data_IF_042952839393
#
_entry.id   IF_042952839393
#
_cell.length_a   1.000
_cell.length_b   1.000
_cell.length_c   1.000
_cell.angle_alpha   90.00
_cell.angle_beta   90.00
_cell.angle_gamma   90.00
#
_symmetry.space_group_name_H-M   'P 1'
#
loop_
_entity.id
_entity.type
_entity.pdbx_description
1 polymer ?
#
# COMPACT_ATOMS: atom_id res chain seq x y z
N UNK A 1 59.77 -4.29 49.96
CA UNK A 1 60.62 -3.10 48.74
C UNK A 1 59.20 -2.94 48.19
N UNK A 2 58.64 -1.57 48.05
CA UNK A 2 59.65 -0.74 47.58
C UNK A 2 59.84 -0.82 45.83
N UNK A 3 59.24 0.12 44.81
CA UNK A 3 58.80 1.50 45.09
C UNK A 3 57.02 1.72 44.84
N UNK A 4 56.36 2.65 44.76
CA UNK A 4 56.30 4.42 45.00
C UNK A 4 56.47 4.92 43.47
N UNK A 5 55.78 6.08 43.19
CA UNK A 5 55.00 6.92 43.58
C UNK A 5 53.67 7.15 42.86
N UNK A 6 52.28 8.03 42.63
CA UNK A 6 51.65 9.01 43.71
C UNK A 6 50.48 9.26 42.93
N UNK A 7 49.46 9.91 43.23
CA UNK A 7 48.87 11.33 44.75
C UNK A 7 48.84 12.34 43.53
N UNK A 8 48.21 13.35 43.60
CA UNK A 8 46.91 13.49 44.10
C UNK A 8 46.24 14.57 42.95
N UNK A 9 44.46 14.65 42.95
CA UNK A 9 43.84 15.43 43.37
C UNK A 9 44.09 16.71 44.22
N UNK A 10 43.38 17.78 43.97
CA UNK A 10 41.70 18.27 44.28
C UNK A 10 41.92 19.33 43.52
N UNK A 11 40.69 19.95 42.69
CA UNK A 11 38.93 19.71 42.87
C UNK A 11 38.29 20.96 43.02
N UNK A 12 36.95 20.26 42.88
CA UNK A 12 36.03 21.28 43.43
C UNK A 12 35.59 23.52 42.34
N UNK A 13 34.74 23.22 41.51
CA UNK A 13 33.91 24.56 41.84
C UNK A 13 33.19 24.86 41.44
N UNK A 14 31.63 25.71 41.46
CA UNK A 14 30.41 25.88 40.71
C UNK A 14 30.28 27.40 41.49
N UNK A 15 29.80 28.28 40.82
CA UNK A 15 28.19 29.07 40.76
C UNK A 15 27.58 29.90 39.60
N UNK A 16 26.49 29.18 39.68
CA UNK A 16 24.68 30.18 39.86
C UNK A 16 25.11 30.92 38.86
N UNK A 17 24.48 31.23 37.84
CA UNK A 17 23.13 31.81 37.00
C UNK A 17 23.68 33.21 36.50
N UNK A 18 22.71 33.27 35.95
CA UNK A 18 22.31 34.97 35.00
C UNK A 18 21.08 34.20 34.18
N UNK A 19 19.91 35.22 34.09
CA UNK A 19 18.69 35.50 33.57
C UNK A 19 19.03 36.47 32.55
N UNK A 20 18.63 36.40 31.23
CA UNK A 20 18.36 37.63 30.45
C UNK A 20 17.20 37.65 29.84
N UNK A 21 16.23 38.07 29.50
CA UNK A 21 14.59 38.34 28.99
C UNK A 21 14.78 39.48 28.30
N UNK A 22 14.47 39.22 27.30
CA UNK A 22 14.69 40.57 26.55
C UNK A 22 12.93 40.53 24.91
N UNK A 23 12.16 40.48 25.58
CA UNK A 23 10.79 41.44 24.98
C UNK A 23 11.40 42.61 24.09
N UNK A 24 10.89 42.94 22.62
CA UNK A 24 9.74 41.90 21.92
C UNK A 24 10.70 42.57 20.15
N UNK A 25 9.21 43.41 19.62
CA UNK A 25 9.36 42.41 18.26
C UNK A 25 10.14 43.12 16.85
N UNK A 26 9.80 42.34 15.96
CA UNK A 26 10.00 42.92 14.62
C UNK A 26 9.10 42.80 13.52
N UNK A 27 8.16 42.93 12.49
CA UNK A 27 7.49 42.53 12.17
C UNK A 27 7.90 42.48 10.65
N UNK A 28 8.38 40.95 10.44
CA UNK A 28 8.85 39.81 9.02
C UNK A 28 7.61 40.37 7.94
N UNK A 29 7.88 41.03 6.85
CA UNK A 29 6.76 40.75 5.43
C UNK A 29 6.59 40.04 5.06
N UNK A 30 5.93 39.52 4.43
CA UNK A 30 5.78 38.32 3.11
C UNK A 30 6.63 38.75 2.09
N UNK A 31 7.23 37.92 1.42
CA UNK A 31 8.17 37.92 0.04
C UNK A 31 6.89 38.09 -0.92
N UNK A 32 6.94 38.91 -1.95
CA UNK A 32 6.46 39.11 -3.58
C UNK A 32 7.37 38.43 -4.40
N UNK A 33 6.69 37.25 -4.53
CA UNK A 33 7.00 36.60 -5.64
C UNK A 33 6.26 37.00 -6.92
N UNK A 34 7.93 37.65 -7.58
CA UNK A 34 7.34 38.58 -8.97
C UNK A 34 7.76 37.13 -10.27
N UNK A 35 6.02 36.80 -10.65
CA UNK A 35 6.63 36.08 -11.70
C UNK A 35 6.75 37.15 -13.34
N UNK A 36 8.32 36.47 -13.50
CA UNK A 36 8.52 37.31 -15.39
C UNK A 36 7.91 36.28 -16.06
N UNK A 37 6.69 36.89 -16.32
CA UNK A 37 5.91 36.60 -17.66
C UNK A 37 6.41 37.10 -19.11
N UNK A 38 7.14 36.32 -19.81
CA UNK A 38 7.75 36.88 -21.21
C UNK A 38 6.48 36.88 -22.08
N UNK A 39 5.95 37.95 -22.31
CA UNK A 39 4.89 38.93 -23.46
C UNK A 39 5.22 38.00 -24.67
N UNK A 40 4.41 36.55 -25.31
CA UNK A 40 4.52 36.77 -26.47
C UNK A 40 3.00 37.43 -27.11
N UNK A 41 3.50 38.34 -28.06
CA UNK A 41 2.28 39.04 -28.77
C UNK A 41 0.97 37.87 -28.88
N UNK A 42 0.04 38.38 -28.87
CA UNK A 42 -1.22 38.30 -29.69
C UNK A 42 -1.32 38.53 -31.11
N UNK A 43 -1.80 37.50 -32.49
CA UNK A 43 -1.96 37.83 -33.35
C UNK A 43 -3.37 36.91 -33.63
N UNK A 44 -4.65 37.94 -33.70
CA UNK A 44 -6.41 37.24 -33.78
C UNK A 44 -6.02 36.94 -35.68
N UNK A 45 -6.34 36.11 -36.07
CA UNK A 45 -7.19 36.15 -37.36
C UNK A 45 -8.47 35.37 -37.35
N UNK A 46 -9.40 35.26 -38.11
CA UNK A 46 -10.81 34.53 -37.74
C UNK A 46 -10.97 33.39 -38.62
N UNK A 47 -11.52 32.29 -38.37
CA UNK A 47 -11.98 31.29 -39.29
C UNK A 47 -13.25 30.66 -38.50
N UNK A 48 -14.56 30.68 -39.02
CA UNK A 48 -15.38 29.37 -38.59
C UNK A 48 -15.94 28.79 -39.85
N UNK A 49 -16.17 27.09 -39.48
CA UNK A 49 -16.96 25.93 -39.60
C UNK A 49 -16.86 25.66 -38.38
N UNK A 50 -17.91 23.83 -38.83
CA UNK A 50 -18.13 23.52 -37.54
C UNK A 50 -18.18 22.00 -37.51
N UNK A 51 -18.11 21.50 -36.33
CA UNK A 51 -18.08 20.23 -36.18
C UNK A 51 -17.05 19.36 -36.01
N UNK A 52 -16.70 18.18 -34.74
CA UNK A 52 -18.02 17.62 -34.32
C UNK A 52 -17.98 17.49 -32.80
N UNK A 53 -18.69 17.74 -31.62
CA UNK A 53 -18.86 17.03 -30.53
C UNK A 53 -19.43 15.47 -29.95
N UNK A 54 -18.24 14.83 -29.68
CA UNK A 54 -18.77 13.39 -29.50
C UNK A 54 -18.82 13.35 -27.65
N UNK A 55 -20.33 13.44 -27.27
CA UNK A 55 -20.25 12.86 -25.91
C UNK A 55 -20.12 11.66 -25.44
N UNK A 56 -19.65 11.19 -24.34
CA UNK A 56 -20.48 10.16 -23.52
C UNK A 56 -21.49 10.43 -23.06
N UNK A 57 -22.15 9.66 -22.65
CA UNK A 57 -23.37 9.96 -21.72
C UNK A 57 -23.26 9.45 -20.19
N UNK A 58 -24.17 10.30 -19.52
CA UNK A 58 -24.42 10.26 -18.34
C UNK A 58 -25.47 9.20 -18.36
N UNK A 59 -25.84 8.68 -17.19
CA UNK A 59 -26.87 7.60 -16.23
C UNK A 59 -26.71 7.99 -14.89
N UNK A 60 -28.84 7.72 -14.57
CA UNK A 60 -28.84 8.65 -13.91
C UNK A 60 -28.57 8.71 -12.49
N UNK A 61 -28.93 9.14 -11.42
CA UNK A 61 -29.11 9.56 -9.66
C UNK A 61 -30.36 8.17 -9.92
N UNK A 62 -30.63 8.03 -8.44
CA UNK A 62 -31.80 8.88 -7.79
C UNK A 62 -30.96 9.55 -6.25
N UNK A 63 -31.29 10.61 -5.80
CA UNK A 63 -30.90 11.31 -4.67
C UNK A 63 -32.21 10.54 -3.82
N UNK A 64 -32.31 10.18 -2.95
CA UNK A 64 -33.12 9.93 -1.34
C UNK A 64 -32.44 9.93 -0.31
N UNK A 65 -32.48 10.58 0.42
CA UNK A 65 -32.41 10.30 2.11
C UNK A 65 -33.24 10.01 2.58
N UNK A 66 -32.97 9.03 4.00
CA UNK A 66 -34.35 9.13 5.33
C UNK A 66 -33.29 8.11 6.34
N UNK A 67 -33.61 8.66 7.61
CA UNK A 67 -33.12 7.84 8.76
C UNK A 67 -34.18 6.93 9.01
N UNK A 68 -33.70 5.70 9.61
CA UNK A 68 -34.78 4.45 10.46
C UNK A 68 -34.92 4.72 11.64
N UNK A 69 -36.55 4.88 11.70
CA UNK A 69 -36.78 4.56 13.31
C UNK A 69 -37.57 3.86 13.89
N UNK A 70 -38.20 2.86 14.23
CA UNK A 70 -38.44 1.30 14.71
C UNK A 70 -39.46 1.12 14.10
N UNK A 71 -39.99 -0.13 13.78
CA UNK A 71 -41.17 -0.69 13.90
C UNK A 71 -41.10 -2.41 14.38
N UNK A 72 -42.43 -2.59 14.88
CA UNK A 72 -42.90 -3.57 15.79
C UNK A 72 -42.61 -4.75 15.49
N UNK A 73 -43.13 -5.73 16.58
CA UNK A 73 -42.75 -7.33 16.77
C UNK A 73 -43.96 -7.64 16.30
N UNK A 74 -43.72 -8.62 15.01
CA UNK A 74 -45.18 -9.85 14.81
C UNK A 74 -45.02 -11.33 14.71
N UNK A 75 -45.66 -12.28 15.23
CA UNK A 75 -44.84 -13.70 15.44
C UNK A 75 -45.20 -14.37 14.26
N UNK A 76 -44.34 -15.11 13.40
CA UNK A 76 -44.61 -16.94 12.83
C UNK A 76 -45.22 -17.01 12.02
N UNK A 77 -45.09 -18.15 11.20
CA UNK A 77 -44.03 -19.45 11.96
C UNK A 77 -43.27 -19.43 10.57
N UNK A 78 -42.23 -20.91 11.34
CA UNK A 78 -40.88 -21.18 10.20
C UNK A 78 -41.28 -22.02 9.26
N UNK A 79 -40.23 -21.78 8.15
CA UNK A 79 -40.50 -22.52 7.50
C UNK A 79 -39.25 -22.52 6.60
N UNK A 80 -38.06 -23.50 7.03
CA UNK A 80 -37.01 -23.34 6.34
C UNK A 80 -36.16 -23.45 4.89
N UNK A 81 -36.05 -22.33 4.40
CA UNK A 81 -35.35 -23.00 2.58
C UNK A 81 -34.46 -23.10 2.99
N UNK A 82 -33.82 -24.17 1.57
CA UNK A 82 -32.68 -25.13 1.77
C UNK A 82 -32.23 -24.49 0.70
N UNK A 83 -30.96 -23.30 0.19
CA UNK A 83 -30.20 -22.94 -0.33
C UNK A 83 -29.34 -21.81 0.17
N UNK A 84 -28.49 -21.94 1.27
CA UNK A 84 -27.83 -20.80 1.46
C UNK A 84 -26.04 -20.82 0.49
N UNK A 85 -25.90 -21.74 0.45
CA UNK A 85 -24.62 -21.97 -0.08
C UNK A 85 -24.19 -21.69 -1.10
N UNK A 86 -25.20 -22.01 -2.36
CA UNK A 86 -25.58 -21.11 -4.03
C UNK A 86 -25.76 -19.84 -3.73
N UNK A 87 -26.53 -19.16 -3.36
CA UNK A 87 -26.36 -17.84 -3.19
C UNK A 87 -25.38 -17.31 -2.83
N UNK A 88 -24.51 -17.32 -1.77
CA UNK A 88 -23.05 -16.25 -0.95
C UNK A 88 -22.35 -16.74 -2.41
N UNK A 89 -22.14 -17.79 -2.79
CA UNK A 89 -21.20 -18.17 -4.28
C UNK A 89 -21.39 -17.25 -5.30
N UNK A 90 -21.71 -17.04 -5.32
CA UNK A 90 -23.08 -15.62 -6.32
C UNK A 90 -22.46 -14.41 -6.10
N UNK A 91 -22.60 -14.30 -5.35
CA UNK A 91 -22.23 -12.37 -4.03
C UNK A 91 -21.11 -12.61 -4.36
N UNK A 92 -20.20 -13.51 -3.42
CA UNK A 92 -18.82 -13.72 -3.50
C UNK A 92 -18.17 -13.12 -4.88
N UNK A 93 -18.37 -14.13 -6.14
CA UNK A 93 -18.21 -13.97 -7.31
C UNK A 93 -18.55 -12.25 -7.99
N UNK A 94 -19.60 -11.78 -7.66
CA UNK A 94 -19.88 -10.41 -7.83
C UNK A 94 -19.42 -9.62 -7.33
N UNK A 95 -19.06 -9.65 -6.05
CA UNK A 95 -18.20 -8.64 -5.42
C UNK A 95 -16.65 -8.85 -6.16
N UNK A 96 -16.16 -9.92 -6.13
CA UNK A 96 -14.52 -10.37 -6.48
C UNK A 96 -14.67 -9.43 -8.18
N UNK A 97 -15.64 -9.59 -9.12
CA UNK A 97 -15.40 -9.17 -10.46
C UNK A 97 -15.92 -7.48 -10.10
N UNK A 98 -16.34 -6.68 -9.54
CA UNK A 98 -16.39 -5.37 -9.17
C UNK A 98 -15.28 -5.00 -8.65
N UNK A 99 -14.70 -5.90 -7.29
CA UNK A 99 -13.05 -5.79 -6.97
C UNK A 99 -12.34 -5.72 -7.93
N UNK A 100 -12.57 -6.68 -9.36
CA UNK A 100 -11.35 -6.38 -10.56
C UNK A 100 -11.63 -5.27 -11.27
N UNK A 101 -12.63 -4.87 -11.52
CA UNK A 101 -12.76 -4.03 -11.88
C UNK A 101 -12.00 -2.32 -11.69
N UNK A 102 -12.53 -2.23 -10.09
CA UNK A 102 -12.08 -1.40 -9.19
C UNK A 102 -10.41 -1.03 -9.09
N UNK A 103 -9.85 -2.48 -9.30
CA UNK A 103 -8.37 -3.13 -9.23
C UNK A 103 -7.85 -2.68 -10.31
N UNK A 104 -8.37 -3.34 -11.44
CA UNK A 104 -7.55 -3.07 -13.12
C UNK A 104 -7.63 -1.42 -13.21
N UNK A 105 -8.70 -0.63 -12.90
CA UNK A 105 -9.02 0.59 -13.13
C UNK A 105 -8.11 1.51 -12.14
N UNK A 106 -7.87 1.44 -11.23
CA UNK A 106 -7.05 2.06 -10.59
C UNK A 106 -5.55 1.46 -10.44
N UNK A 107 -5.01 0.24 -10.95
CA UNK A 107 -3.83 -0.14 -10.92
C UNK A 107 -3.24 -0.34 -12.03
N UNK A 108 -4.03 -0.29 -13.25
CA UNK A 108 -3.35 -0.27 -14.39
C UNK A 108 -3.29 -1.50 -15.40
N UNK A 109 -3.79 -2.43 -15.05
CA UNK A 109 -3.69 -4.05 -15.37
C UNK A 109 -4.65 -4.64 -16.12
N UNK A 110 -4.58 -5.82 -16.24
CA UNK A 110 -5.24 -7.10 -15.93
C UNK A 110 -5.07 -8.10 -15.56
N UNK A 111 -5.15 -7.90 -14.22
CA UNK A 111 -5.11 -9.11 -12.95
C UNK A 111 -6.90 -9.59 -12.75
N UNK A 112 -6.59 -10.58 -11.98
CA UNK A 112 -7.84 -10.81 -11.98
C UNK A 112 -7.85 -11.99 -10.67
N UNK A 113 -8.16 -11.90 -9.07
CA UNK A 113 -8.83 -11.77 -7.91
C UNK A 113 -10.47 -12.58 -7.92
N UNK A 114 -10.28 -13.98 -7.56
CA UNK A 114 -11.82 -14.34 -7.39
C UNK A 114 -11.48 -14.86 -5.73
N UNK A 115 -12.47 -14.55 -5.21
CA UNK A 115 -12.37 -15.00 -3.88
C UNK A 115 -13.24 -15.99 -3.10
N UNK A 116 -13.74 -16.88 -3.64
CA UNK A 116 -14.66 -17.89 -4.20
C UNK A 116 -13.58 -18.73 -4.23
N UNK A 117 -12.45 -19.11 -4.93
CA UNK A 117 -11.58 -19.74 -5.04
C UNK A 117 -10.57 -19.78 -3.88
N UNK A 118 -11.00 -19.47 -2.73
CA UNK A 118 -9.93 -19.49 -1.67
C UNK A 118 -8.91 -19.14 -1.56
N UNK A 119 -8.10 -19.65 -0.55
CA UNK A 119 -6.77 -18.75 0.03
C UNK A 119 -5.64 -19.11 -1.35
N UNK A 120 -5.12 -17.92 -2.34
CA UNK A 120 -4.47 -18.50 -3.08
C UNK A 120 -2.66 -17.51 -2.83
N UNK A 121 -1.73 -18.04 -2.70
CA UNK A 121 0.05 -17.81 -2.63
C UNK A 121 0.77 -18.18 -3.45
N UNK A 122 2.03 -17.74 -3.59
CA UNK A 122 3.34 -17.98 -4.01
C UNK A 122 4.39 -17.89 -2.84
N UNK A 123 5.34 -18.87 -2.48
CA UNK A 123 6.15 -18.76 -1.95
C UNK A 123 7.41 -17.69 -3.19
N UNK A 124 7.84 -16.53 -2.46
CA UNK A 124 8.71 -15.49 -3.31
C UNK A 124 10.35 -16.03 -2.38
N UNK A 125 10.68 -16.27 -1.31
CA UNK A 125 12.12 -16.92 -0.75
C UNK A 125 11.61 -17.75 0.54
N UNK A 126 12.55 -18.45 0.48
CA UNK A 126 12.17 -20.10 1.55
C UNK A 126 11.62 -19.88 2.83
N UNK A 127 12.22 -18.12 3.37
CA UNK A 127 11.46 -17.95 4.19
C UNK A 127 10.25 -16.88 4.01
N UNK A 128 9.89 -16.47 2.99
CA UNK A 128 8.56 -15.59 2.83
C UNK A 128 7.70 -16.12 1.58
N UNK A 129 6.26 -15.64 1.40
CA UNK A 129 5.17 -15.93 0.85
C UNK A 129 4.83 -14.55 0.49
N UNK A 130 4.34 -14.56 -0.56
CA UNK A 130 2.93 -13.53 -0.90
C UNK A 130 1.65 -14.38 -1.17
N UNK A 131 0.71 -13.50 -0.72
CA UNK A 131 -1.16 -14.36 -1.23
C UNK A 131 -2.14 -13.21 -0.56
N UNK A 132 -3.27 -13.69 -0.99
CA UNK A 132 -4.55 -13.19 -0.95
C UNK A 132 -5.05 -13.22 0.90
N UNK A 133 -6.16 -12.54 1.13
CA UNK A 133 -6.78 -12.85 2.59
C UNK A 133 -6.93 -14.03 2.92
N UNK A 134 -6.33 -14.65 4.56
CA UNK A 134 -7.11 -15.66 4.83
C UNK A 134 -9.00 -15.54 4.89
N UNK A 135 -9.68 -16.67 4.98
CA UNK A 135 -11.16 -16.44 5.27
C UNK A 135 -11.65 -17.98 6.18
N UNK A 136 -10.84 -18.44 6.90
CA UNK A 136 -11.17 -19.33 7.62
C UNK A 136 -10.15 -19.58 8.23
N UNK A 137 -10.41 -20.04 9.76
CA UNK A 137 -9.80 -20.71 10.46
C UNK A 137 -8.53 -22.02 9.73
N UNK A 138 -9.25 -22.84 8.94
CA UNK A 138 -7.92 -23.55 8.18
C UNK A 138 -7.30 -23.13 7.15
N UNK A 139 -7.47 -22.16 7.23
CA UNK A 139 -6.02 -21.25 6.11
C UNK A 139 -4.92 -20.95 7.02
N UNK A 140 -5.02 -20.89 8.37
CA UNK A 140 -4.40 -20.82 9.73
C UNK A 140 -3.19 -22.31 9.64
N UNK A 141 -4.48 -23.38 9.35
CA UNK A 141 -3.63 -24.60 9.65
C UNK A 141 -3.15 -24.66 8.27
N UNK A 142 -3.72 -24.61 7.38
CA UNK A 142 -2.97 -25.15 6.29
C UNK A 142 -1.25 -24.01 5.73
N UNK A 143 -1.44 -23.12 6.12
CA UNK A 143 -0.34 -22.32 6.29
C UNK A 143 0.81 -22.90 7.43
N UNK A 144 0.44 -22.72 8.22
CA UNK A 144 1.54 -23.58 9.70
C UNK A 144 2.09 -24.94 8.80
N UNK A 145 0.98 -25.89 8.55
CA UNK A 145 1.54 -27.09 7.95
C UNK A 145 2.06 -27.46 6.88
N UNK A 146 1.48 -27.10 5.78
CA UNK A 146 1.83 -27.21 4.57
C UNK A 146 3.52 -25.91 4.05
N UNK A 147 3.32 -24.94 5.02
CA UNK A 147 4.26 -24.27 4.67
C UNK A 147 5.32 -23.54 5.82
N UNK A 148 5.46 -23.93 6.98
CA UNK A 148 5.72 -23.62 7.68
C UNK A 148 5.57 -22.20 8.50
N UNK A 149 4.85 -21.97 8.28
CA UNK A 149 4.39 -20.32 8.47
C UNK A 149 4.22 -20.35 10.02
N UNK A 150 5.15 -19.19 10.71
CA UNK A 150 4.98 -18.88 11.81
C UNK A 150 4.65 -17.47 12.42
N UNK A 151 4.37 -16.51 11.38
CA UNK A 151 4.22 -15.32 11.04
C UNK A 151 2.85 -15.26 10.29
N UNK A 152 1.85 -14.42 10.51
CA UNK A 152 1.01 -14.00 9.46
C UNK A 152 0.74 -12.71 9.80
N UNK A 153 1.25 -11.49 8.51
CA UNK A 153 1.18 -9.89 8.41
C UNK A 153 0.32 -9.93 7.71
N UNK A 154 -0.95 -9.38 8.41
CA UNK A 154 -2.38 -9.11 7.50
C UNK A 154 -1.94 -7.44 7.40
N UNK A 155 -1.77 -6.89 5.86
CA UNK A 155 -2.10 -5.29 5.88
C UNK A 155 -3.52 -4.92 5.56
N UNK A 156 -4.34 -5.73 5.84
CA UNK A 156 -6.01 -5.19 5.72
C UNK A 156 -6.37 -4.01 6.78
N UNK A 157 -7.11 -3.06 6.16
CA UNK A 157 -7.89 -2.41 6.75
C UNK A 157 -9.36 -2.70 7.13
N UNK A 158 -9.89 -2.55 8.16
CA UNK A 158 -11.53 -3.28 8.80
C UNK A 158 -12.75 -3.33 7.18
N UNK A 159 -12.37 -1.96 6.78
CA UNK A 159 -12.66 -2.01 5.54
C UNK A 159 -12.96 -2.96 4.32
N UNK A 160 -11.64 -3.48 4.20
CA UNK A 160 -11.25 -4.53 3.20
C UNK A 160 -12.21 -5.96 3.07
N UNK A 161 -11.92 -5.99 4.90
CA UNK A 161 -12.59 -7.56 5.55
C UNK A 161 -14.20 -6.90 5.27
N UNK A 162 -14.40 -5.85 5.85
CA UNK A 162 -16.16 -5.88 5.77
C UNK A 162 -16.64 -5.54 4.19
N UNK A 163 -15.85 -5.19 3.23
CA UNK A 163 -16.36 -5.57 1.55
C UNK A 163 -16.52 -7.21 1.36
N UNK A 164 -15.81 -8.06 1.75
CA UNK A 164 -15.86 -9.23 1.69
C UNK A 164 -16.63 -10.23 2.83
N UNK A 165 -17.43 -9.51 3.65
CA UNK A 165 -17.93 -10.17 4.69
C UNK A 165 -17.06 -10.87 5.76
N UNK A 166 -15.21 -10.70 5.76
CA UNK A 166 -14.65 -11.60 6.40
C UNK A 166 -14.84 -11.17 7.63
N UNK A 167 -15.18 -11.92 8.88
CA UNK A 167 -14.71 -12.30 10.46
C UNK A 167 -13.22 -12.75 10.05
N UNK A 168 -12.40 -11.96 11.13
CA UNK A 168 -11.16 -11.82 11.47
C UNK A 168 -11.33 -12.76 12.82
N UNK A 169 -11.84 -12.49 13.30
CA UNK A 169 -11.57 -13.45 15.00
C UNK A 169 -11.96 -15.28 15.27
N UNK A 170 -12.24 -16.05 13.93
CA UNK A 170 -11.72 -17.03 14.21
C UNK A 170 -10.41 -17.35 13.60
N UNK A 171 -9.57 -16.65 12.69
CA UNK A 171 -8.45 -16.43 12.38
C UNK A 171 -7.41 -16.43 13.51
N UNK A 172 -7.96 -15.37 14.17
CA UNK A 172 -7.21 -14.90 15.60
C UNK A 172 -7.23 -15.48 16.82
N UNK A 173 -7.96 -16.59 16.89
CA UNK A 173 -8.33 -17.46 17.80
C UNK A 173 -7.92 -18.73 17.58
N UNK A 174 -8.02 -19.13 16.21
CA UNK A 174 -7.26 -20.20 15.79
C UNK A 174 -6.02 -20.50 15.33
N UNK A 175 -4.67 -19.08 15.53
CA UNK A 175 -4.08 -18.59 15.83
C UNK A 175 -3.24 -18.92 17.02
N UNK A 176 -4.09 -18.70 18.08
CA UNK A 176 -3.85 -18.28 19.70
C UNK A 176 -4.09 -19.61 19.95
N UNK A 177 -4.83 -20.38 19.38
CA UNK A 177 -4.83 -22.22 19.97
C UNK A 177 -3.99 -23.22 19.52
N UNK A 178 -3.30 -22.43 18.30
CA UNK A 178 -2.54 -23.49 18.14
C UNK A 178 -0.62 -22.64 18.44
N UNK A 179 -0.61 -21.95 19.25
CA UNK A 179 0.58 -20.91 19.42
C UNK A 179 1.95 -20.73 18.65
N UNK A 180 1.55 -21.71 18.04
CA UNK A 180 3.06 -21.66 16.35
C UNK A 180 3.50 -20.91 15.56
N UNK A 181 2.26 -20.36 15.32
CA UNK A 181 1.74 -19.31 14.01
C UNK A 181 1.25 -18.33 15.11
N UNK A 182 1.42 -16.60 14.87
CA UNK A 182 1.05 -15.74 15.15
C UNK A 182 0.68 -14.68 14.24
N UNK A 183 -0.92 -14.00 14.48
CA UNK A 183 -1.27 -13.17 13.43
C UNK A 183 -1.04 -11.26 13.86
N UNK A 184 -0.57 -11.11 13.02
CA UNK A 184 0.02 -9.62 13.07
C UNK A 184 -0.54 -8.48 11.75
N UNK A 185 -0.88 -7.76 12.32
CA UNK A 185 -2.01 -6.71 11.52
C UNK A 185 -0.65 -5.02 11.44
N UNK A 186 -0.89 -4.72 10.24
CA UNK A 186 -0.23 -3.44 9.37
C UNK A 186 -0.82 -2.84 8.36
N UNK A 187 -2.04 -2.08 8.65
CA UNK A 187 -2.91 -1.74 7.98
C UNK A 187 -2.70 -0.41 6.72
N UNK A 188 -2.56 -0.92 5.84
CA UNK A 188 -2.59 0.39 4.77
C UNK A 188 -4.00 0.45 4.04
N UNK A 189 -4.10 1.57 2.96
CA UNK A 189 -5.24 1.76 2.39
C UNK A 189 -4.83 0.99 1.40
N UNK A 190 -5.84 0.76 0.74
CA UNK A 190 -6.00 -0.14 -0.84
C UNK A 190 -6.30 0.97 -1.49
N UNK A 191 -5.12 0.90 -3.05
CA UNK A 191 -4.85 1.59 -4.03
C UNK A 191 -4.73 2.69 -3.72
N UNK A 192 -4.19 2.78 -2.79
CA UNK A 192 -3.30 4.35 -2.33
C UNK A 192 -1.53 4.31 -1.97
N UNK A 193 -0.84 4.86 -3.34
CA UNK A 193 0.17 4.48 -3.46
C UNK A 193 0.90 6.25 -2.46
N UNK A 194 0.15 6.69 -2.30
CA UNK A 194 0.76 7.88 -0.77
C UNK A 194 0.47 6.84 0.29
N UNK A 195 -0.12 6.68 1.08
CA UNK A 195 -0.30 6.04 2.16
C UNK A 195 0.99 4.71 2.22
N UNK A 196 0.93 4.02 1.02
CA UNK A 196 1.73 2.87 0.54
C UNK A 196 3.02 3.59 1.39
N UNK A 197 3.50 4.48 0.10
CA UNK A 197 4.72 5.48 0.33
C UNK A 197 4.95 5.44 1.89
N UNK A 198 4.20 6.59 2.58
CA UNK A 198 4.19 6.51 4.29
C UNK A 198 4.49 5.54 4.90
N UNK A 199 3.32 4.44 4.89
CA UNK A 199 3.64 3.24 5.36
C UNK A 199 4.28 2.00 5.87
N UNK A 200 5.01 1.96 3.83
CA UNK A 200 6.21 1.22 4.29
C UNK A 200 7.36 0.96 4.78
N UNK A 201 8.20 1.98 5.23
CA UNK A 201 9.09 1.42 6.75
C UNK A 201 8.52 1.15 7.69
N UNK A 202 7.50 1.45 8.31
CA UNK A 202 6.98 1.39 9.87
C UNK A 202 6.73 -0.40 9.21
N UNK A 203 5.41 -0.81 8.04
CA UNK A 203 5.29 -2.58 8.22
C UNK A 203 6.52 -2.71 7.80
N UNK A 204 7.80 -2.62 7.30
CA UNK A 204 8.90 -3.44 7.12
C UNK A 204 9.65 -3.75 7.79
N UNK A 205 9.66 -2.49 9.19
CA UNK A 205 10.38 -2.76 10.31
C UNK A 205 9.52 -3.67 11.65
N UNK A 206 7.99 -3.11 11.35
CA UNK A 206 7.60 -4.34 12.11
C UNK A 206 7.27 -5.97 11.85
N UNK A 207 7.61 -6.33 9.86
CA UNK A 207 7.40 -7.15 9.75
C UNK A 207 8.89 -8.16 10.15
N UNK A 208 10.20 -7.22 10.16
CA UNK A 208 11.51 -7.73 10.60
C UNK A 208 11.18 -8.13 12.06
N UNK A 209 10.75 -6.92 12.87
CA UNK A 209 10.68 -7.34 14.47
C UNK A 209 10.05 -8.37 14.70
N UNK A 210 8.90 -9.25 13.65
CA UNK A 210 7.74 -10.27 14.26
C UNK A 210 8.15 -11.59 13.16
N UNK A 211 9.05 -10.75 12.03
CA UNK A 211 9.59 -12.48 11.49
C UNK A 211 11.14 -12.72 12.11
N UNK A 212 10.84 -14.04 11.90
CA UNK A 212 12.69 -14.41 12.51
C UNK A 212 12.76 -15.72 10.87
N UNK A 213 13.66 -15.26 9.99
CA UNK A 213 13.85 -16.00 8.73
C UNK A 213 14.70 -17.48 8.85
N UNK A 214 15.36 -17.63 9.82
CA UNK A 214 15.96 -18.65 10.08
C UNK A 214 14.97 -19.79 10.93
N UNK A 215 13.79 -19.49 11.24
CA UNK A 215 13.45 -20.65 11.98
C UNK A 215 11.77 -20.45 11.92
N UNK A 216 11.19 -20.05 10.56
CA UNK A 216 9.57 -20.08 10.21
C UNK A 216 9.68 -19.15 9.23
N UNK A 217 8.54 -19.70 8.53
CA UNK A 217 8.20 -18.62 7.08
C UNK A 217 7.06 -17.52 7.55
N UNK A 218 7.42 -16.07 7.12
CA UNK A 218 6.41 -15.09 7.09
C UNK A 218 5.46 -15.31 5.80
N UNK A 219 3.72 -15.19 5.96
CA UNK A 219 2.93 -14.80 4.76
C UNK A 219 2.86 -13.77 4.73
N UNK A 220 2.80 -13.02 3.91
CA UNK A 220 2.47 -11.31 3.91
C UNK A 220 1.18 -11.44 2.68
N UNK A 221 0.27 -10.52 3.21
CA UNK A 221 -1.13 -10.47 2.32
C UNK A 221 -1.92 -9.39 2.54
N UNK A 222 -2.45 -8.75 1.71
CA UNK A 222 -3.88 -8.25 1.99
C UNK A 222 -4.74 -8.50 1.29
N UNK A 223 -5.72 -7.95 0.61
CA UNK A 223 -6.94 -9.09 -0.27
C UNK A 223 -6.73 -9.63 -1.09
N UNK A 224 -6.07 -9.11 -2.11
CA UNK A 224 -6.09 -10.36 -3.66
C UNK A 224 -4.50 -10.41 -3.13
N UNK A 225 -3.36 -10.21 -2.38
CA UNK A 225 -2.05 -10.22 -2.66
C UNK A 225 -1.45 -9.67 -3.66
N UNK A 226 -2.09 -8.56 -4.67
CA UNK A 226 -1.55 -8.30 -5.61
C UNK A 226 -0.50 -6.77 -5.55
N UNK A 227 -1.00 -5.88 -4.83
CA UNK A 227 -0.59 -4.25 -4.60
C UNK A 227 0.54 -4.32 -3.77
N UNK A 228 -0.64 -4.16 -2.25
CA UNK A 228 -0.04 -3.75 -0.84
C UNK A 228 1.11 -4.49 -0.15
N UNK A 229 1.21 -6.18 -0.61
CA UNK A 229 1.45 -7.13 0.08
C UNK A 229 2.98 -7.39 -0.80
N UNK A 230 2.22 -7.70 -2.09
CA UNK A 230 4.04 -7.86 -3.04
C UNK A 230 4.86 -6.51 -2.45
N UNK A 231 3.89 -5.15 -2.47
CA UNK A 231 5.19 -3.70 -2.28
C UNK A 231 5.64 -3.99 -0.96
N UNK A 232 5.24 -4.55 -0.10
CA UNK A 232 5.83 -4.90 1.22
C UNK A 232 6.81 -5.88 1.22
N UNK A 233 6.60 -6.78 0.69
CA UNK A 233 7.27 -7.81 0.74
C UNK A 233 9.06 -7.64 -0.31
N UNK A 234 8.15 -6.50 -1.27
CA UNK A 234 9.40 -6.27 -2.26
C UNK A 234 10.42 -5.32 -1.27
N UNK A 235 9.72 -4.20 -0.82
CA UNK A 235 10.52 -3.37 0.40
C UNK A 235 11.31 -4.14 1.50
N UNK A 236 10.35 -5.21 1.97
CA UNK A 236 11.72 -6.18 2.87
C UNK A 236 12.88 -6.69 2.17
N UNK A 237 12.66 -6.95 1.08
CA UNK A 237 13.78 -8.14 -0.07
C UNK A 237 14.61 -6.66 -0.25
N UNK A 238 14.66 -5.80 -0.22
CA UNK A 238 15.34 -4.32 -0.84
C UNK A 238 16.07 -4.15 0.60
N UNK A 239 15.93 -3.55 1.32
CA UNK A 239 15.79 -2.69 2.37
C UNK A 239 16.67 -3.72 3.83
N UNK A 240 15.90 -4.65 3.71
CA UNK A 240 16.35 -5.79 5.11
C UNK A 240 17.20 -7.03 4.47
N UNK A 241 16.55 -7.68 3.27
CA UNK A 241 17.82 -8.49 3.01
C UNK A 241 18.67 -8.16 1.79
N UNK A 242 18.71 -7.27 1.02
CA UNK A 242 19.22 -6.20 0.12
C UNK A 242 19.62 -6.50 -1.72
N UNK A 243 17.95 -7.24 -1.44
CA UNK A 243 17.83 -7.79 -3.15
C UNK A 243 17.79 -6.64 -4.25
N UNK A 244 18.13 -6.37 -5.07
CA UNK A 244 18.40 -5.03 -5.97
C UNK A 244 16.57 -4.67 -6.18
N UNK A 245 15.61 -3.38 -5.95
CA UNK A 245 14.74 -3.43 -6.21
C UNK A 245 14.46 -3.92 -7.32
N UNK A 246 14.97 -3.49 -8.59
CA UNK A 246 14.32 -4.21 -9.85
C UNK A 246 14.45 -5.32 -9.90
N UNK A 247 15.55 -5.97 -9.43
CA UNK A 247 16.13 -7.54 -9.72
C UNK A 247 15.14 -8.15 -8.45
N UNK A 248 14.87 -7.73 -7.18
CA UNK A 248 13.43 -8.00 -6.29
C UNK A 248 11.97 -8.05 -6.94
N UNK A 249 11.70 -7.34 -8.10
CA UNK A 249 10.23 -7.08 -8.80
C UNK A 249 10.80 -8.18 -9.87
N UNK A 250 11.68 -8.76 -10.58
CA UNK A 250 11.62 -9.74 -11.56
C UNK A 250 11.49 -10.49 -10.74
N UNK A 251 11.92 -11.10 -10.05
CA UNK A 251 11.84 -12.22 -9.19
C UNK A 251 10.13 -12.35 -8.84
N UNK A 252 9.37 -11.31 -7.73
CA UNK A 252 8.65 -11.61 -7.84
C UNK A 252 7.36 -11.71 -8.19
N UNK A 253 7.45 -10.72 -9.22
CA UNK A 253 6.62 -11.01 -10.51
C UNK A 253 6.58 -12.60 -11.73
N UNK A 254 8.03 -12.73 -11.44
CA UNK A 254 8.40 -14.36 -11.91
C UNK A 254 7.33 -15.15 -11.20
N UNK A 255 7.10 -14.96 -10.44
CA UNK A 255 6.64 -16.05 -9.24
C UNK A 255 4.98 -16.26 -8.52
N UNK A 256 4.61 -14.81 -8.68
CA UNK A 256 3.46 -14.16 -8.56
C UNK A 256 2.88 -13.24 -9.75
N UNK A 257 1.92 -13.51 -10.65
CA UNK A 257 1.03 -12.08 -11.74
C UNK A 257 0.69 -11.30 -10.81
N UNK A 258 1.56 -9.97 -10.25
CA UNK A 258 0.86 -8.99 -9.47
C UNK A 258 1.38 -7.35 -9.84
N UNK A 259 0.90 -6.63 -9.70
CA UNK A 259 1.42 -5.18 -9.93
C UNK A 259 1.44 -4.22 -8.62
N UNK A 260 2.77 -4.82 -7.70
CA UNK A 260 3.85 -3.68 -6.76
C UNK A 260 3.91 -2.24 -7.14
N UNK A 261 3.74 -1.32 -6.92
CA UNK A 261 3.79 0.04 -6.94
C UNK A 261 5.07 0.08 -6.56
N UNK A 262 6.03 -0.29 -7.41
CA UNK A 262 7.64 0.23 -7.12
C UNK A 262 8.11 1.69 -6.70
N UNK A 263 7.28 2.69 -7.38
CA UNK A 263 7.63 3.93 -7.26
C UNK A 263 7.33 4.35 -5.88
N UNK A 264 6.56 4.17 -5.22
CA UNK A 264 5.98 3.83 -3.83
C UNK A 264 7.18 3.94 -3.21
N UNK A 265 7.81 2.43 -3.48
CA UNK A 265 9.25 1.87 -2.69
C UNK A 265 10.42 2.48 -2.73
N UNK A 266 10.57 3.22 -4.38
CA UNK A 266 11.69 4.36 -4.91
C UNK A 266 11.44 5.61 -4.09
N UNK A 267 10.47 5.71 -3.59
CA UNK A 267 10.35 7.27 -2.80
C UNK A 267 10.19 7.18 -1.20
N UNK A 268 9.86 6.20 -0.94
CA UNK A 268 9.88 5.89 0.62
C UNK A 268 11.68 5.71 1.09
N UNK A 269 12.03 4.84 -0.22
CA UNK A 269 13.45 4.62 0.19
C UNK A 269 14.68 5.96 0.01
N UNK A 270 13.72 6.90 -1.03
CA UNK A 270 14.45 8.07 -0.86
C UNK A 270 14.17 9.02 0.26
N UNK A 271 13.45 9.04 1.14
CA UNK A 271 12.36 9.21 2.23
C UNK A 271 13.22 9.05 3.43
N UNK A 272 13.60 7.93 3.55
CA UNK A 272 14.74 7.52 4.49
C UNK A 272 16.12 7.68 3.97
N UNK A 273 16.81 7.78 3.19
CA UNK A 273 18.04 7.80 2.82
C UNK A 273 18.29 9.35 2.99
N UNK A 274 17.25 10.32 2.61
CA UNK A 274 17.29 11.87 2.73
C UNK A 274 17.05 12.17 3.87
N UNK A 275 16.37 11.92 4.90
CA UNK A 275 15.37 12.48 6.12
C UNK A 275 14.31 13.32 5.06
N UNK A 276 13.66 13.11 4.10
CA UNK A 276 12.35 13.81 3.57
C UNK A 276 11.27 13.93 4.65
N UNK A 277 11.03 15.15 4.82
CA UNK A 277 9.55 15.30 5.74
C UNK A 277 8.80 15.85 4.91
N UNK A 278 7.20 15.87 5.14
CA UNK A 278 6.37 16.39 4.60
C UNK A 278 6.27 18.58 4.66
N UNK A 279 6.25 18.62 3.58
CA UNK A 279 6.72 19.86 3.05
C UNK A 279 5.21 20.85 2.73
N UNK A 280 5.12 22.21 3.55
CA UNK A 280 3.60 22.44 3.14
C UNK A 280 3.64 22.84 1.63
N UNK A 281 2.41 23.18 0.96
CA UNK A 281 2.34 23.14 -0.47
C UNK A 281 0.99 23.81 -0.59
N UNK A 282 0.97 25.08 -1.36
CA UNK A 282 -0.92 25.63 -1.66
C UNK A 282 -0.61 25.13 -3.03
N UNK A 283 -2.25 24.61 -3.28
CA UNK A 283 -2.98 24.82 -4.63
C UNK A 283 -3.78 26.26 -4.29
N UNK A 284 -3.95 26.96 -5.34
CA UNK A 284 -4.58 27.90 -5.43
C UNK A 284 -5.07 28.31 -6.85
N UNK A 285 -6.54 28.37 -6.90
CA UNK A 285 -7.26 28.77 -8.06
C UNK A 285 -7.74 29.93 -8.03
N UNK A 286 -7.60 30.98 -9.68
CA UNK A 286 -8.24 32.48 -9.53
C UNK A 286 -9.37 32.21 -10.15
N UNK A 287 -10.64 31.99 -9.54
CA UNK A 287 -11.86 31.85 -10.52
C UNK A 287 -12.80 33.03 -9.77
N UNK A 288 -12.66 33.88 -11.22
CA UNK A 288 -13.96 34.66 -11.13
C UNK A 288 -15.47 34.49 -11.78
N UNK A 289 -16.58 34.18 -11.21
CA UNK A 289 -17.43 33.38 -11.53
C UNK A 289 -18.20 33.00 -10.60
N UNK A 290 -19.45 32.19 -10.88
CA UNK A 290 -20.33 31.39 -10.03
C UNK A 290 -20.27 30.19 -9.29
N UNK A 291 -18.94 29.48 -9.47
CA UNK A 291 -18.39 28.29 -8.69
C UNK A 291 -19.12 27.91 -7.55
N UNK A 292 -19.78 26.88 -7.46
CA UNK A 292 -20.57 27.00 -5.95
C UNK A 292 -19.40 26.19 -5.32
N UNK A 293 -18.49 24.97 -5.80
CA UNK A 293 -17.65 23.84 -5.32
C UNK A 293 -16.55 23.65 -6.40
N UNK A 294 -15.31 23.81 -5.55
CA UNK A 294 -14.01 23.50 -6.65
C UNK A 294 -13.73 22.93 -5.50
N UNK A 295 -12.94 20.99 -5.94
CA UNK A 295 -12.15 20.40 -5.31
C UNK A 295 -11.16 19.66 -6.35
N UNK A 296 -10.35 19.15 -5.66
CA UNK A 296 -9.16 18.30 -6.35
C UNK A 296 -9.11 17.48 -5.66
N UNK A 297 -8.88 15.99 -7.12
CA UNK A 297 -8.55 14.61 -7.10
C UNK A 297 -7.35 14.16 -7.22
N UNK A 298 -6.60 13.45 -6.98
CA UNK A 298 -5.04 12.84 -6.87
C UNK A 298 -4.19 13.67 -6.26
N UNK A 299 -3.29 13.82 -5.68
CA UNK A 299 -2.27 14.36 -4.89
C UNK A 299 -1.79 13.20 -3.93
N UNK A 300 -2.20 13.02 -2.86
CA UNK A 300 -1.54 11.99 -2.14
C UNK A 300 -3.08 12.08 -1.02
N UNK A 301 -4.31 11.65 -1.92
CA UNK A 301 -5.13 10.86 -1.31
C UNK A 301 -5.82 10.07 -2.67
N UNK A 302 -5.54 10.43 -4.02
CA UNK A 302 -6.04 9.69 -4.79
C UNK A 302 -7.01 9.56 -5.78
N UNK A 303 -7.70 9.64 -7.13
CA UNK A 303 -8.51 9.88 -7.63
C UNK A 303 -10.34 9.93 -7.18
N UNK A 304 -10.18 9.17 -5.99
CA UNK A 304 -11.81 8.70 -5.62
C UNK A 304 -12.02 9.24 -3.97
N UNK A 305 -11.05 10.37 -3.53
CA UNK A 305 -11.39 11.20 -2.47
C UNK A 305 -10.99 12.52 -2.68
N UNK A 306 -11.72 13.68 -3.14
CA UNK A 306 -11.60 14.88 -4.09
C UNK A 306 -11.57 15.66 -2.46
N UNK A 307 -11.14 16.21 -1.92
CA UNK A 307 -11.00 17.47 -1.40
C UNK A 307 -11.53 18.65 -2.00
N UNK A 308 -11.96 19.57 -1.20
CA UNK A 308 -12.78 20.60 -1.26
C UNK A 308 -11.83 22.08 -1.21
N UNK A 309 -11.87 23.33 -1.68
CA UNK A 309 -11.08 24.26 -2.13
C UNK A 309 -11.63 25.63 -0.86
N UNK A 310 -11.22 26.10 0.25
CA UNK A 310 -11.27 26.78 0.61
C UNK A 310 -11.31 28.56 -0.19
N UNK A 311 -12.15 29.07 -0.04
CA UNK A 311 -12.01 30.00 -0.33
C UNK A 311 -11.58 31.31 0.47
N UNK A 312 -10.36 32.07 -0.01
CA UNK A 312 -9.79 33.05 0.70
C UNK A 312 -10.47 35.01 -0.04
N UNK A 313 -11.23 35.32 0.81
CA UNK A 313 -11.65 36.26 0.39
C UNK A 313 -10.93 37.45 0.38
N UNK A 314 -9.40 37.82 0.92
CA UNK A 314 -8.46 38.69 0.83
C UNK A 314 -7.44 38.32 -0.51
N UNK A 315 -7.22 37.16 -0.70
CA UNK A 315 -6.96 37.47 -2.32
C UNK A 315 -7.76 36.58 -3.64
N UNK A 316 -8.92 36.36 -3.46
CA UNK A 316 -9.92 36.23 -4.11
C UNK A 316 -9.89 35.06 -4.96
N UNK A 317 -9.08 34.10 -4.31
CA UNK A 317 -8.77 32.79 -5.18
C UNK A 317 -9.12 31.56 -4.29
N UNK A 318 -9.35 30.80 -4.51
CA UNK A 318 -10.07 29.24 -4.34
C UNK A 318 -8.46 28.40 -3.39
N UNK A 319 -8.26 27.81 -2.31
CA UNK A 319 -6.52 27.26 -1.59
C UNK A 319 -7.23 25.51 -1.43
N UNK A 320 -6.11 25.24 -1.50
CA UNK A 320 -6.15 23.94 -0.49
C UNK A 320 -4.65 23.61 0.08
N UNK A 321 -4.26 23.53 1.50
CA UNK A 321 -3.06 23.46 1.83
C UNK A 321 -3.15 22.11 2.11
N UNK A 322 -1.74 21.48 1.98
CA UNK A 322 -1.45 20.37 2.14
C UNK A 322 0.10 20.17 2.66
N UNK A 323 0.10 19.23 3.34
CA UNK A 323 1.77 18.67 3.35
C UNK A 323 2.05 17.60 2.51
N UNK A 324 2.84 17.91 2.03
CA UNK A 324 2.91 16.38 1.25
C UNK A 324 4.67 16.34 1.02
N UNK A 325 5.26 14.75 0.70
CA UNK A 325 6.45 14.43 0.67
C UNK A 325 7.51 14.86 -0.38
N UNK A 326 8.50 15.44 -0.58
CA UNK A 326 8.96 15.74 -1.47
C UNK A 326 8.80 14.81 -3.02
N UNK A 327 8.66 14.84 -4.35
CA UNK A 327 8.29 14.29 -5.44
C UNK A 327 7.02 14.85 -6.42
N UNK A 328 6.42 13.96 -7.26
CA UNK A 328 5.82 14.61 -8.16
C UNK A 328 4.50 13.96 -8.09
N UNK A 329 3.28 14.84 -8.39
CA UNK A 329 1.82 14.34 -8.01
C UNK A 329 1.14 14.74 -9.33
N UNK A 330 0.23 13.36 -9.77
CA UNK A 330 -1.06 13.73 -10.95
C UNK A 330 -2.05 14.89 -9.98
N UNK A 331 -2.80 15.46 -10.30
CA UNK A 331 -4.34 16.50 -10.06
C UNK A 331 -4.89 16.62 -10.48
N UNK A 332 -6.48 17.16 -10.39
CA UNK A 332 -7.22 17.58 -11.75
C UNK A 332 -8.47 18.28 -10.35
N UNK A 333 -8.80 19.31 -11.41
CA UNK A 333 -9.88 19.92 -10.52
C UNK A 333 -11.04 19.49 -10.60
N UNK A 334 -12.07 19.69 -9.49
CA UNK A 334 -13.42 19.27 -10.18
C UNK A 334 -14.62 20.32 -9.70
N UNK A 335 -15.24 21.05 -10.31
CA UNK A 335 -15.73 22.28 -10.29
C UNK A 335 -17.35 21.65 -10.51
N UNK A 336 -18.20 22.46 -9.85
CA UNK A 336 -19.49 21.92 -9.97
C UNK A 336 -19.29 20.27 -10.61
N UNK A 337 -19.17 20.08 -10.11
CA UNK A 337 -19.36 18.12 -10.49
C UNK A 337 -18.60 18.05 -11.82
N UNK A 338 -17.87 19.23 -12.46
CA UNK A 338 -17.05 19.33 -13.79
C UNK A 338 -15.36 18.43 -13.54
N UNK A 339 -15.07 18.08 -14.04
CA UNK A 339 -13.59 17.47 -14.00
C UNK A 339 -12.78 18.34 -14.91
N UNK A 340 -12.38 19.12 -14.96
CA UNK A 340 -11.22 20.15 -15.36
C UNK A 340 -9.54 20.11 -14.92
N UNK A 341 -9.01 20.51 -15.69
CA UNK A 341 -7.30 21.04 -15.45
C UNK A 341 -6.98 22.26 -15.61
N UNK A 342 -6.83 23.19 -14.77
CA UNK A 342 -5.73 24.39 -14.59
C UNK A 342 -4.48 25.01 -15.68
N UNK A 343 -4.90 25.64 -16.97
CA UNK A 343 -4.14 26.07 -17.57
C UNK A 343 -3.15 27.01 -17.31
N UNK A 344 -3.03 27.26 -15.99
CA UNK A 344 -2.18 28.42 -15.16
C UNK A 344 -0.90 27.20 -14.16
N UNK A 345 -1.23 26.16 -14.22
CA UNK A 345 -0.93 25.39 -13.94
C UNK A 345 0.02 24.51 -14.50
N UNK A 346 1.61 23.86 -13.91
CA UNK A 346 1.90 22.62 -14.36
C UNK A 346 0.48 21.57 -15.49
N UNK A 347 1.03 20.62 -16.29
CA UNK A 347 0.32 20.05 -16.97
C UNK A 347 1.20 18.51 -17.45
N UNK A 348 0.48 17.33 -17.21
CA UNK A 348 0.63 16.31 -18.02
C UNK A 348 -0.02 15.67 -18.45
N UNK A 349 0.24 14.95 -19.68
CA UNK A 349 -1.04 13.71 -20.36
C UNK A 349 -0.22 12.18 -19.69
N UNK A 350 -1.54 11.97 -19.73
CA UNK A 350 -1.61 10.77 -19.29
C UNK A 350 -2.50 9.85 -19.85
N UNK A 351 -2.33 9.00 -20.96
CA UNK A 351 -3.29 8.46 -22.04
C UNK A 351 -3.83 9.40 -23.15
N UNK A 352 -5.16 9.62 -22.71
CA UNK A 352 -6.02 10.49 -23.29
C UNK A 352 -6.36 11.65 -22.67
N UNK A 353 -5.94 11.72 -21.46
CA UNK A 353 -6.25 12.51 -20.28
C UNK A 353 -5.06 13.82 -20.00
N UNK A 354 -5.38 15.14 -19.60
CA UNK A 354 -4.45 15.83 -19.88
C UNK A 354 -4.77 15.85 -18.04
N UNK A 355 -3.67 16.08 -17.08
CA UNK A 355 -3.71 16.47 -15.62
C UNK A 355 -3.20 17.42 -15.08
N UNK A 356 -3.15 17.95 -14.28
CA UNK A 356 -2.05 18.70 -14.04
C UNK A 356 -1.42 17.83 -12.90
N UNK A 357 0.07 18.79 -12.95
CA UNK A 357 1.07 18.40 -12.13
C UNK A 357 1.60 19.01 -11.25
N UNK A 358 1.83 18.82 -9.99
CA UNK A 358 2.52 19.42 -8.52
C UNK A 358 4.18 18.91 -8.57
N UNK A 359 4.67 19.69 -8.67
CA UNK A 359 6.21 19.19 -7.50
C UNK A 359 6.58 20.11 -6.73
N UNK A 360 7.08 18.85 -5.45
CA UNK A 360 7.17 19.52 -4.56
C UNK A 360 8.38 18.89 -4.14
N UNK A 361 9.14 20.49 -3.72
CA UNK A 361 10.79 20.04 -3.69
C UNK A 361 10.94 21.32 -2.70
N UNK A 362 11.41 20.61 -1.49
CA UNK A 362 11.52 21.67 -0.30
C UNK A 362 12.19 22.88 -0.66
N UNK A 363 12.17 24.32 0.02
CA UNK A 363 12.92 25.28 -0.81
C UNK A 363 14.75 25.31 0.34
N UNK A 364 15.07 24.31 1.29
CA UNK A 364 15.77 24.44 1.62
C UNK A 364 16.90 22.85 1.36
N UNK A 365 16.26 22.78 -0.08
CA UNK A 365 16.85 21.41 -0.59
C UNK A 365 17.92 21.28 -1.65
N UNK A 366 18.86 21.34 -1.15
CA UNK A 366 20.57 21.44 -1.95
C UNK A 366 20.38 20.39 -2.89
N UNK A 367 21.41 21.22 -4.16
CA UNK A 367 21.74 20.64 -5.17
C UNK A 367 22.17 19.08 -5.16
N UNK A 368 22.77 18.69 -4.50
CA UNK A 368 23.37 17.03 -4.29
C UNK A 368 22.16 16.55 -3.83
N UNK A 369 21.71 16.89 -2.69
CA UNK A 369 20.16 16.18 -2.27
C UNK A 369 19.38 16.26 -3.21
N UNK A 370 19.16 17.45 -4.52
CA UNK A 370 18.29 16.94 -5.23
C UNK A 370 18.27 15.59 -6.38
N UNK A 371 20.09 15.82 -6.45
CA UNK A 371 20.41 14.40 -7.08
C UNK A 371 20.23 13.04 -6.84
N UNK A 372 20.61 13.09 -6.12
CA UNK A 372 20.19 11.96 -4.59
C UNK A 372 18.50 11.75 -5.18
N UNK A 373 17.67 12.70 -4.99
CA UNK A 373 16.16 12.03 -5.07
C UNK A 373 15.98 11.58 -6.38
N UNK A 374 16.65 12.42 -7.21
CA UNK A 374 16.91 12.20 -8.51
C UNK A 374 16.72 10.73 -9.03
N UNK A 375 18.18 10.75 -8.59
CA UNK A 375 19.12 9.48 -8.34
C UNK A 375 17.79 7.99 -8.16
N UNK A 376 17.18 8.12 -6.14
CA UNK A 376 16.60 6.81 -5.97
C UNK A 376 15.13 6.45 -6.58
N UNK A 377 14.56 8.13 -7.38
CA UNK A 377 13.23 7.42 -8.10
C UNK A 377 13.32 7.34 -9.40
N UNK A 378 14.88 7.26 -10.07
CA UNK A 378 14.91 6.66 -11.20
C UNK A 378 14.91 5.16 -11.09
N UNK A 379 14.59 4.26 -12.06
CA UNK A 379 14.32 2.78 -12.55
C UNK A 379 15.69 2.43 -12.98
N UNK A 380 16.14 1.14 -12.17
CA UNK A 380 17.48 1.07 -12.59
C UNK A 380 18.33 1.09 -11.69
N UNK A 381 18.32 2.10 -10.57
CA UNK A 381 19.02 2.44 -9.62
C UNK A 381 19.49 1.41 -8.75
N UNK A 382 20.31 0.73 -8.41
CA UNK A 382 21.15 0.06 -7.64
C UNK A 382 21.46 0.75 -6.46
N UNK A 383 21.18 0.56 -5.01
CA UNK A 383 21.69 0.56 -3.81
C UNK A 383 23.57 0.96 -3.45
N UNK A 384 24.20 1.21 -2.80
CA UNK A 384 24.83 1.04 -2.08
C UNK A 384 25.11 -0.10 -0.80
N UNK A 385 26.42 -0.79 -1.03
CA UNK A 385 26.01 -1.38 0.44
C UNK A 385 25.90 -0.16 1.29
N UNK A 386 26.65 0.66 1.66
CA UNK A 386 26.42 1.70 2.40
C UNK A 386 25.13 2.37 2.69
N UNK A 387 24.54 2.48 1.57
CA UNK A 387 22.92 2.62 1.77
C UNK A 387 21.91 1.80 2.20
N UNK A 388 22.30 0.62 1.85
CA UNK A 388 21.37 -0.74 1.95
C UNK A 388 22.04 -1.07 3.84
N UNK A 389 23.26 -0.79 4.12
CA UNK A 389 23.26 -0.67 5.61
C UNK A 389 22.75 -0.01 6.10
N UNK A 390 23.15 1.54 5.95
CA UNK A 390 21.74 2.57 6.34
C UNK A 390 20.62 2.23 6.73
N UNK A 391 19.73 1.49 5.70
CA UNK A 391 18.64 1.86 5.73
C UNK A 391 18.32 0.00 6.89
N UNK A 392 18.59 -0.92 6.74
CA UNK A 392 18.46 -1.63 7.70
C UNK A 392 19.37 -1.65 9.09
N UNK A 393 19.95 -0.64 9.50
CA UNK A 393 20.46 -0.01 10.92
C UNK A 393 18.95 0.63 10.86
N UNK A 394 18.49 1.53 10.72
CA UNK A 394 17.16 1.82 10.66
C UNK A 394 16.10 0.85 11.00
N UNK A 395 15.77 0.20 10.34
CA UNK A 395 14.59 -0.35 10.19
C UNK A 395 14.46 -1.73 10.43
N UNK A 396 15.70 -2.69 10.97
CA UNK A 396 16.06 -3.79 11.56
C UNK A 396 17.33 -4.11 12.66
N UNK A 397 16.87 -3.79 13.66
CA UNK A 397 18.03 -3.46 14.99
C UNK A 397 17.64 -4.89 15.18
N UNK A 398 17.33 -6.16 15.04
CA UNK A 398 16.94 -7.41 15.20
C UNK A 398 17.87 -8.36 14.83
N UNK A 399 18.07 -8.91 15.84
CA UNK A 399 19.53 -10.01 15.74
C UNK A 399 19.00 -11.39 14.98
N UNK A 400 17.87 -11.53 14.86
CA UNK A 400 17.17 -12.60 13.89
C UNK A 400 17.81 -12.60 12.25
N UNK A 401 17.98 -10.97 12.33
CA UNK A 401 18.30 -10.87 10.38
C UNK A 401 20.08 -10.84 10.64
N UNK A 402 20.91 -11.32 11.63
CA UNK A 402 22.05 -10.82 11.16
C UNK A 402 23.03 -12.14 10.46
N UNK A 403 23.84 -12.15 10.05
CA UNK A 403 24.13 -12.59 8.74
C UNK A 403 23.59 -13.30 8.04
N UNK A 404 22.30 -12.73 7.62
CA UNK A 404 21.53 -13.20 6.28
C UNK A 404 22.02 -12.30 5.28
N UNK A 405 23.88 -11.87 5.08
CA UNK A 405 24.13 -11.13 4.02
C UNK A 405 24.19 -12.24 2.95
N UNK A 406 23.50 -11.09 1.63
CA UNK A 406 23.54 -11.63 0.39
C UNK A 406 24.69 -12.12 -0.09
N UNK A 407 24.63 -13.43 -0.69
CA UNK A 407 25.46 -14.09 -1.26
C UNK A 407 25.43 -12.88 -2.83
N UNK A 408 26.88 -12.36 -2.30
CA UNK A 408 27.71 -11.24 -3.51
C UNK A 408 27.12 -12.16 -5.65
N UNK A 409 27.29 -11.11 -6.07
CA UNK A 409 26.42 -11.00 -7.63
C UNK A 409 26.11 -12.71 -7.93
N UNK A 410 27.58 -13.22 -8.22
CA UNK A 410 27.98 -14.62 -8.79
C UNK A 410 26.93 -15.67 -7.62
N UNK A 411 26.92 -15.94 -6.78
CA UNK A 411 26.13 -16.76 -5.55
C UNK A 411 24.98 -16.27 -5.61
N UNK A 412 24.15 -14.86 -5.64
CA UNK A 412 23.22 -14.44 -5.66
C UNK A 412 21.98 -15.15 -7.07
N UNK A 413 22.64 -15.60 -7.93
CA UNK A 413 22.22 -15.88 -8.73
C UNK A 413 21.74 -17.09 -9.12
N UNK A 414 23.17 -18.45 -8.01
CA UNK A 414 22.67 -19.66 -7.55
C UNK A 414 21.52 -19.64 -6.72
N UNK A 415 21.37 -18.64 -5.83
CA UNK A 415 20.35 -18.79 -4.46
C UNK A 415 19.24 -18.79 -5.88
N UNK A 416 18.50 -18.20 -6.44
CA UNK A 416 17.92 -17.55 -7.25
C UNK A 416 17.28 -18.65 -7.89
N UNK A 417 17.81 -19.41 -8.52
CA UNK A 417 17.60 -20.78 -8.90
C UNK A 417 17.52 -21.68 -8.93
N UNK A 418 18.41 -21.97 -7.35
CA UNK A 418 17.74 -22.75 -6.45
C UNK A 418 16.50 -22.84 -5.80
N UNK A 419 16.15 -20.95 -5.41
CA UNK A 419 14.99 -20.90 -5.07
C UNK A 419 13.81 -21.39 -6.06
N UNK A 420 13.81 -20.85 -7.43
CA UNK A 420 13.20 -21.29 -8.52
C UNK A 420 12.75 -23.31 -8.80
N UNK A 421 13.73 -23.75 -8.75
CA UNK A 421 13.86 -25.17 -8.39
C UNK A 421 12.81 -25.33 -7.01
N UNK A 422 13.15 -24.72 -5.85
CA UNK A 422 12.52 -25.19 -4.80
C UNK A 422 10.91 -24.86 -4.95
N UNK A 423 10.47 -23.71 -5.47
CA UNK A 423 9.41 -23.02 -5.95
C UNK A 423 8.64 -24.33 -6.41
N UNK A 424 9.50 -24.80 -7.48
CA UNK A 424 9.01 -25.65 -8.77
C UNK A 424 8.35 -26.97 -7.38
N UNK A 425 9.21 -27.34 -6.83
CA UNK A 425 8.79 -28.65 -5.99
C UNK A 425 7.50 -28.46 -4.75
N UNK A 426 7.42 -27.09 -4.38
CA UNK A 426 6.22 -26.35 -3.53
C UNK A 426 5.01 -26.47 -4.63
N UNK A 427 5.32 -25.98 -5.90
CA UNK A 427 4.15 -26.22 -6.66
C UNK A 427 3.64 -28.02 -7.05
N UNK A 428 4.64 -28.41 -7.43
CA UNK A 428 4.43 -29.88 -6.92
C UNK A 428 3.51 -30.53 -6.11
N UNK A 429 4.05 -29.89 -4.68
CA UNK A 429 3.36 -30.36 -3.54
C UNK A 429 1.73 -29.60 -3.61
N UNK A 430 1.37 -28.80 -3.61
CA UNK A 430 0.04 -27.69 -3.89
C UNK A 430 -0.86 -28.88 -4.80
N UNK A 431 0.03 -29.29 -6.12
CA UNK A 431 -0.92 -29.61 -6.81
C UNK A 431 -1.40 -31.48 -6.56
N UNK A 432 -0.65 -31.98 -5.72
CA UNK A 432 -0.67 -33.56 -5.14
C UNK A 432 -1.74 -33.10 -3.70
N UNK A 433 -1.83 -32.26 -3.28
CA UNK A 433 -2.59 -31.82 -2.04
C UNK A 433 -4.03 -31.61 -2.77
N UNK A 434 -3.96 -30.69 -3.75
CA UNK A 434 -5.48 -30.29 -4.39
C UNK A 434 -5.89 -31.69 -4.89
N UNK A 435 -5.38 -32.80 -5.48
CA UNK A 435 -5.59 -33.99 -6.18
C UNK A 435 -6.51 -34.73 -4.97
N UNK A 436 -5.79 -34.63 -3.77
CA UNK A 436 -5.85 -35.28 -2.44
C UNK A 436 -7.10 -35.03 -2.01
N UNK A 437 -7.41 -33.68 -1.85
CA UNK A 437 -8.45 -32.91 -2.08
C UNK A 437 -10.01 -33.13 -2.37
N UNK A 438 -9.64 -32.94 -4.07
CA UNK A 438 -10.51 -33.46 -5.03
C UNK A 438 -10.95 -35.15 -4.21
N UNK A 439 -9.96 -36.12 -4.19
CA UNK A 439 -10.24 -37.39 -4.21
C UNK A 439 -11.05 -37.39 -2.54
N UNK A 440 -10.61 -36.62 -1.76
CA UNK A 440 -11.43 -37.46 -0.47
C UNK A 440 -13.19 -36.17 -1.00
N UNK A 441 -13.42 -35.42 -1.62
CA UNK A 441 -14.61 -34.63 -1.19
C UNK A 441 -15.20 -35.92 -2.41
N UNK A 442 -15.00 -36.92 -3.37
CA UNK A 442 -15.33 -37.15 -3.92
C UNK A 442 -16.03 -39.13 -3.04
N UNK A 443 -14.52 -39.24 -1.96
CA UNK A 443 -15.28 -39.82 -1.35
C UNK A 443 -16.80 -39.47 -0.35
N UNK A 444 -16.38 -38.29 0.19
CA UNK A 444 -17.09 -37.96 1.08
C UNK A 444 -18.85 -37.85 0.50
N UNK A 445 -18.71 -37.76 -0.89
CA UNK A 445 -19.95 -37.46 -1.34
C UNK A 445 -20.58 -38.75 -2.59
N UNK A 446 -19.65 -39.72 -2.32
CA UNK A 446 -20.12 -41.11 -2.35
C UNK A 446 -20.35 -41.70 -1.01
N UNK A 447 -19.68 -41.61 0.01
CA UNK A 447 -20.79 -42.09 0.87
C UNK A 447 -21.97 -41.26 1.65
N UNK A 448 -22.20 -40.01 1.03
CA UNK A 448 -23.28 -39.18 1.34
C UNK A 448 -24.16 -39.91 0.27
N UNK A 449 -24.28 -40.52 -0.71
CA UNK A 449 -24.77 -41.07 -2.05
C UNK A 449 -25.34 -42.91 -0.97
N UNK A 450 -24.83 -43.42 -0.58
CA UNK A 450 -25.32 -44.74 0.39
C UNK A 450 -26.67 -44.56 0.84
N UNK A 451 -27.72 -44.92 -0.08
CA UNK A 451 -29.39 -44.95 0.69
C UNK A 451 -29.05 -45.73 2.20
N UNK A 452 -30.11 -45.10 3.23
CA UNK A 452 -30.41 -45.75 3.72
C UNK A 452 -31.39 -47.06 4.04
N UNK A 453 -30.81 -48.39 3.80
CA UNK A 453 -31.62 -50.08 3.40
C UNK A 453 -31.14 -50.83 4.08
N UNK A 454 -29.91 -50.55 5.24
CA UNK A 454 -29.44 -51.39 5.85
C UNK A 454 -29.33 -51.30 7.27
N UNK A 455 -30.81 -50.85 7.59
CA UNK A 455 -31.07 -50.81 9.19
C UNK A 455 -32.11 -51.58 9.50
N UNK A 456 -33.11 -52.37 8.52
CA UNK A 456 -34.11 -53.10 8.96
C UNK A 456 -34.07 -55.09 8.95
N UNK A 457 -32.78 -55.14 9.76
CA UNK A 457 -33.21 -56.67 9.37
C UNK A 457 -31.63 -57.11 10.61
N UNK A 458 -32.14 -56.93 11.91
CA UNK A 458 -31.44 -57.64 13.10
C UNK A 458 -32.45 -57.36 14.34
#
# INVERSE_FOLDING_TARGET
MLFLRHSQTVGLLSPSSRRICSRSPSTAAAPRWVQQGKKIRRNSHTGMVPGTLVCASAGDEPTASLAPEPVQDSTGPSTQPATDQDTSAVEETAKSDEYNEIMNRRMGTSLSYRHELGLDYNRILPDLIVGSCLQTAADVDRLAEQEGVTTIFCIQEDTDMAYFNLDLQPILDRCKERGDIKHVRFPIHDFDPYDLRRKLPNAVSKLAQEHNPRTGVIYIHCTAGMGRAPATALAYMNWIRGIQLDEGFKLLTSLRRCGPKVEAIRSATADLLLGNEPTDVSIMVSRYGTAQRIQVAGLDVGWHAPIDLEMDPKLHCFILQRKMYPGTYQYKFIIDGNWTYSADHFTTQDGNCINNLLEVIPSSMDQETMQKQIKYLTPGTKLTPEEQSTLRSMLCPWASHDALTLPGDANALLLMDAMRAEAEKVEVRKQAWMEKQEKWKKVEKEQEAVPAQQQQSL
#
